data_IF_747569872803
#
_entry.id   IF_747569872803
#
_cell.length_a   1.000
_cell.length_b   1.000
_cell.length_c   1.000
_cell.angle_alpha   90.00
_cell.angle_beta   90.00
_cell.angle_gamma   90.00
#
_symmetry.space_group_name_H-M   'P 1'
#
loop_
_entity.id
_entity.type
_entity.pdbx_description
1 polymer ?
#
# COMPACT_ATOMS: atom_id res chain seq x y z
N UNK A 1 4.33 3.70 -15.27
CA UNK A 1 3.31 4.09 -14.00
C UNK A 1 3.42 3.07 -12.90
N UNK A 2 3.19 3.67 -11.79
CA UNK A 2 2.25 3.30 -10.19
C UNK A 2 1.87 1.91 -10.76
N UNK A 3 1.89 0.74 -9.84
CA UNK A 3 0.31 0.72 -9.41
C UNK A 3 -0.05 0.79 -8.36
N UNK A 4 -1.95 1.34 -8.73
CA UNK A 4 -2.28 1.96 -7.88
C UNK A 4 -3.17 0.98 -7.23
N UNK A 5 -3.71 0.60 -6.05
CA UNK A 5 -4.27 -0.36 -5.25
C UNK A 5 -4.78 0.28 -4.63
N UNK A 6 -6.48 -0.12 -4.16
CA UNK A 6 -7.16 0.04 -3.12
C UNK A 6 -7.30 -0.94 -2.13
N UNK A 7 -6.84 -0.85 -0.71
CA UNK A 7 -7.50 -1.85 0.08
C UNK A 7 -9.19 -0.69 0.67
N UNK A 8 -10.05 -1.78 0.58
CA UNK A 8 -11.51 -1.72 0.83
C UNK A 8 -11.80 -2.65 1.70
N UNK A 9 -13.57 -2.06 2.48
CA UNK A 9 -13.81 -3.15 3.44
C UNK A 9 -15.52 -2.81 3.64
N UNK A 10 -15.85 -4.08 4.57
CA UNK A 10 -17.22 -3.83 4.79
C UNK A 10 -18.00 -2.77 5.92
N UNK A 11 -17.13 -2.90 7.04
CA UNK A 11 -17.21 -2.44 7.51
C UNK A 11 -16.23 -1.95 8.23
N UNK A 12 -16.45 -0.95 9.72
CA UNK A 12 -15.05 -0.53 10.74
C UNK A 12 -14.80 -2.03 11.48
N UNK A 13 -13.26 -1.91 11.17
CA UNK A 13 -12.36 -3.12 12.24
C UNK A 13 -11.63 -4.01 11.71
N UNK A 14 -12.77 -4.78 10.53
CA UNK A 14 -11.38 -5.52 9.56
C UNK A 14 -10.02 -5.79 9.54
N UNK A 15 -9.54 -4.72 10.01
CA UNK A 15 -7.48 -4.46 9.81
C UNK A 15 -7.39 -4.28 8.22
N UNK A 16 -8.07 -3.37 7.41
CA UNK A 16 -7.66 -2.51 6.71
C UNK A 16 -6.76 -1.50 6.20
N UNK A 17 -6.72 -0.51 7.47
CA UNK A 17 -5.74 -0.06 7.99
C UNK A 17 -4.28 -0.39 8.46
N UNK A 18 -4.36 -1.55 9.25
CA UNK A 18 -3.54 -2.24 9.59
C UNK A 18 -2.71 -3.42 8.12
N UNK A 19 -3.55 -3.18 7.47
CA UNK A 19 -2.67 -4.20 6.14
C UNK A 19 -2.35 -3.30 5.40
N UNK A 20 -3.08 -1.97 5.00
CA UNK A 20 -2.44 -0.85 4.05
C UNK A 20 -0.69 -0.32 4.46
N UNK A 21 -0.86 -0.16 6.22
CA UNK A 21 0.26 0.47 6.84
C UNK A 21 1.51 -0.94 6.76
N UNK A 22 1.03 -1.85 7.10
CA UNK A 22 2.34 -2.92 6.76
C UNK A 22 2.83 -3.66 5.03
N UNK A 23 1.38 -3.82 4.12
CA UNK A 23 1.95 -3.78 2.80
C UNK A 23 2.71 -2.69 2.18
N UNK A 24 2.40 -1.42 2.59
CA UNK A 24 3.35 -0.49 2.24
C UNK A 24 4.71 -0.39 3.36
N UNK A 25 4.82 -0.89 4.19
CA UNK A 25 5.73 -0.98 5.10
C UNK A 25 6.82 -2.28 4.30
N UNK A 26 6.60 -3.31 4.33
CA UNK A 26 7.15 -4.13 3.41
C UNK A 26 7.10 -4.19 2.32
N UNK A 27 6.70 -3.76 1.34
CA UNK A 27 6.96 -3.07 0.38
C UNK A 27 7.83 -2.20 -0.01
N UNK A 28 8.24 -0.77 0.70
CA UNK A 28 8.94 -0.34 0.90
C UNK A 28 10.29 -1.02 1.37
N UNK A 29 10.08 -1.99 2.74
CA UNK A 29 11.63 -2.93 2.92
C UNK A 29 12.24 -3.47 1.69
N UNK A 30 11.23 -4.42 0.82
CA UNK A 30 11.23 -4.75 -0.44
C UNK A 30 11.94 -4.06 -1.54
N UNK A 31 11.68 -2.48 -1.15
CA UNK A 31 12.32 -1.35 -2.15
C UNK A 31 11.63 -0.67 -3.27
N UNK A 32 10.57 -1.00 -2.92
CA UNK A 32 9.81 -0.33 -4.19
C UNK A 32 9.12 0.84 -3.45
N UNK A 33 9.26 1.65 -4.28
CA UNK A 33 8.61 3.45 -4.08
C UNK A 33 7.52 3.03 -4.04
N UNK A 34 7.09 3.57 -2.46
CA UNK A 34 5.55 3.52 -2.27
C UNK A 34 5.15 4.69 -1.68
N UNK A 35 3.84 4.92 -2.26
CA UNK A 35 3.18 5.81 -1.59
C UNK A 35 1.57 5.53 -0.72
N UNK A 36 1.65 5.94 0.63
CA UNK A 36 0.65 5.31 1.07
C UNK A 36 -0.33 6.42 1.40
N UNK A 37 -1.63 6.54 1.08
CA UNK A 37 -2.70 7.39 0.80
C UNK A 37 -3.95 7.41 1.79
N UNK A 38 -4.05 7.71 3.31
CA UNK A 38 -5.42 8.07 3.80
C UNK A 38 -6.55 8.56 3.27
N UNK A 39 -7.09 8.21 2.98
CA UNK A 39 -8.52 8.95 2.74
C UNK A 39 -9.64 8.79 3.44
N UNK A 40 -9.94 8.35 4.80
CA UNK A 40 -10.17 7.83 5.68
C UNK A 40 -10.16 9.30 6.37
N UNK A 41 -11.15 10.14 6.83
CA UNK A 41 -11.39 11.10 7.38
C UNK A 41 -10.67 11.04 9.60
N UNK A 42 -11.25 9.60 9.45
CA UNK A 42 -10.56 9.33 10.64
C UNK A 42 -9.11 9.22 10.74
N UNK A 43 -8.41 9.73 9.92
CA UNK A 43 -6.77 9.64 9.91
C UNK A 43 -6.49 8.13 10.34
N UNK A 44 -6.33 6.88 10.34
CA UNK A 44 -6.63 5.79 11.07
C UNK A 44 -4.76 5.65 10.63
N UNK A 45 -4.73 5.62 9.26
CA UNK A 45 -3.35 5.36 8.45
C UNK A 45 -2.34 6.34 8.87
N UNK A 46 -2.70 8.04 9.45
CA UNK A 46 -1.75 8.83 9.10
C UNK A 46 -0.97 8.44 10.73
N UNK A 47 -1.77 8.09 11.56
CA UNK A 47 -2.01 8.33 13.08
C UNK A 47 -1.14 6.66 13.07
N UNK A 48 -1.48 5.64 12.64
CA UNK A 48 -0.70 4.09 12.75
C UNK A 48 0.57 4.72 12.06
N UNK A 49 1.13 5.42 11.63
CA UNK A 49 2.68 5.73 10.93
C UNK A 49 3.15 6.48 11.66
N UNK A 50 2.07 7.30 13.29
CA UNK A 50 3.26 8.00 14.10
C UNK A 50 2.95 9.19 13.69
N UNK A 51 1.84 9.81 13.21
CA UNK A 51 2.02 11.01 12.85
C UNK A 51 0.28 11.66 13.51
N UNK A 52 0.27 12.74 14.64
CA UNK A 52 -0.50 13.69 15.44
C UNK A 52 -1.79 13.97 14.01
N UNK A 53 -3.07 13.47 13.99
CA UNK A 53 -3.86 14.28 13.16
C UNK A 53 -4.09 15.58 13.54
N UNK A 54 -4.45 15.93 14.98
CA UNK A 54 -5.12 17.12 15.45
C UNK A 54 -3.98 17.68 15.22
N UNK A 55 -2.95 18.42 15.43
CA UNK A 55 -1.88 19.15 14.99
C UNK A 55 -1.43 19.04 13.47
N UNK A 56 -1.33 18.36 12.43
CA UNK A 56 -1.06 17.92 11.73
C UNK A 56 -1.66 18.56 10.22
N UNK A 57 -0.60 19.77 9.85
CA UNK A 57 -1.22 20.54 8.83
C UNK A 57 -0.13 21.16 7.56
N UNK A 58 0.00 21.23 6.37
CA UNK A 58 -1.42 20.92 5.37
C UNK A 58 -1.52 19.01 5.50
N UNK A 59 -2.85 19.01 4.93
CA UNK A 59 -3.20 17.17 4.73
C UNK A 59 -3.67 16.94 3.42
N UNK A 60 -4.58 16.42 3.09
CA UNK A 60 -4.92 15.72 1.42
C UNK A 60 -6.37 16.67 1.64
N UNK A 61 -7.11 16.99 2.70
CA UNK A 61 -7.31 18.13 2.07
C UNK A 61 -7.17 19.42 1.50
N UNK A 62 -6.41 19.77 1.71
CA UNK A 62 -5.35 21.25 1.24
C UNK A 62 -5.02 20.83 -0.49
N UNK A 63 -4.98 19.08 -0.56
CA UNK A 63 -4.80 19.20 -1.92
C UNK A 63 -5.71 18.91 -2.91
N UNK A 64 -6.69 18.67 -1.95
CA UNK A 64 -8.21 18.60 -3.11
C UNK A 64 -8.83 20.11 -2.99
N UNK A 65 -8.45 20.82 -2.10
CA UNK A 65 -8.86 22.36 -2.61
C UNK A 65 -7.86 23.30 -3.29
N UNK A 66 -6.67 22.26 -3.73
CA UNK A 66 -5.60 23.24 -4.46
C UNK A 66 -4.76 24.31 -3.67
N UNK A 67 -5.38 24.29 -2.91
CA UNK A 67 -3.81 25.35 -1.93
C UNK A 67 -3.19 25.05 -1.98
N UNK A 68 -2.31 23.76 -1.85
CA UNK A 68 -1.01 23.10 -1.56
C UNK A 68 -0.72 22.05 -2.91
N UNK A 69 0.17 22.32 -3.20
CA UNK A 69 0.97 20.85 -3.87
C UNK A 69 0.81 19.83 -3.32
N UNK A 70 1.81 18.83 -3.72
CA UNK A 70 2.27 17.76 -3.84
C UNK A 70 2.92 17.36 -2.89
N UNK A 71 4.16 18.25 -2.98
CA UNK A 71 5.45 18.06 -2.42
C UNK A 71 5.38 18.84 -0.85
N UNK A 72 4.30 19.95 -1.17
CA UNK A 72 4.11 20.41 0.55
C UNK A 72 3.60 19.57 1.42
N UNK A 73 2.44 18.72 0.91
CA UNK A 73 2.18 18.09 1.91
C UNK A 73 2.00 16.56 2.12
N UNK A 74 3.42 15.75 1.13
CA UNK A 74 3.68 14.25 1.59
C UNK A 74 4.50 14.09 2.33
N UNK A 75 3.82 13.12 3.23
CA UNK A 75 5.27 13.19 4.50
C UNK A 75 5.97 11.90 4.00
N UNK A 76 7.73 12.10 4.07
CA UNK A 76 8.37 11.11 3.93
C UNK A 76 9.04 10.35 4.79
N UNK A 77 7.96 9.42 5.50
CA UNK A 77 8.18 8.22 6.26
C UNK A 77 9.76 8.01 6.33
N UNK A 78 10.32 7.12 5.07
CA UNK A 78 11.31 6.77 4.50
C UNK A 78 11.86 7.40 3.14
N UNK A 79 13.08 6.59 2.71
CA UNK A 79 13.17 6.89 1.38
C UNK A 79 12.54 5.96 0.73
N UNK A 80 12.01 5.27 0.65
CA UNK A 80 10.98 4.01 -0.12
C UNK A 80 9.36 4.58 0.35
N UNK A 81 9.21 4.71 1.73
CA UNK A 81 7.74 5.05 2.20
C UNK A 81 7.48 6.62 2.08
N UNK A 82 6.36 7.33 1.53
CA UNK A 82 5.60 8.56 1.54
C UNK A 82 4.54 8.10 1.52
N UNK A 83 4.18 9.01 2.62
CA UNK A 83 2.35 8.98 2.94
C UNK A 83 1.51 9.95 2.36
N UNK A 84 0.60 10.45 1.87
CA UNK A 84 -0.21 11.37 1.70
C UNK A 84 -1.38 11.08 3.59
N UNK A 85 -1.06 12.13 3.92
CA UNK A 85 -1.70 12.35 5.27
C UNK A 85 -2.88 12.77 4.95
N UNK A 86 -4.36 12.12 6.18
CA UNK A 86 -5.47 12.78 6.26
C UNK A 86 -5.95 12.97 7.45
N UNK A 87 -6.72 14.13 7.96
CA UNK A 87 -7.51 14.26 9.25
C UNK A 87 -8.67 14.91 9.13
N UNK A 88 -9.29 14.84 10.23
CA UNK A 88 -11.13 14.83 10.12
C UNK A 88 -11.55 16.40 9.36
N UNK A 89 -10.37 17.18 9.17
CA UNK A 89 -10.81 18.52 8.40
C UNK A 89 -11.52 18.06 6.82
N UNK A 90 -10.89 16.86 6.26
CA UNK A 90 -11.63 15.79 5.05
C UNK A 90 -13.33 15.80 5.16
N UNK A 91 -13.51 15.60 6.00
CA UNK A 91 -14.97 15.56 6.06
C UNK A 91 -16.16 17.16 5.76
N UNK A 92 -15.41 17.97 6.05
CA UNK A 92 -15.85 19.22 5.61
C UNK A 92 -15.69 19.27 3.29
N UNK A 93 -14.87 19.17 3.25
CA UNK A 93 -14.33 18.73 1.89
C UNK A 93 -15.58 17.85 1.42
N UNK A 94 -15.42 16.44 1.54
CA UNK A 94 -16.73 15.87 1.64
C UNK A 94 -18.05 16.51 0.98
N UNK A 95 -18.79 17.37 1.88
CA UNK A 95 -19.53 18.24 1.15
C UNK A 95 -19.59 18.84 0.13
N UNK A 96 -18.49 19.71 0.29
CA UNK A 96 -17.66 20.50 -1.27
C UNK A 96 -17.40 19.56 -2.48
N UNK A 97 -17.10 18.38 -2.24
CA UNK A 97 -16.84 17.76 -3.46
C UNK A 97 -18.57 17.25 -4.13
N UNK A 98 -19.45 17.05 -3.30
CA UNK A 98 -20.85 16.94 -4.14
C UNK A 98 -21.22 17.94 -4.42
N UNK A 99 -20.43 19.22 -4.45
CA UNK A 99 -21.51 20.38 -5.51
C UNK A 99 -20.16 20.50 -6.75
N UNK A 100 -18.71 20.13 -6.80
CA UNK A 100 -18.04 20.39 -7.79
C UNK A 100 -18.80 19.29 -9.27
N UNK A 101 -17.82 20.22 -10.19
CA UNK A 101 -17.96 19.06 -11.24
C UNK A 101 -16.56 18.17 -11.50
N UNK A 102 -16.70 17.02 -12.01
CA UNK A 102 -15.76 15.58 -12.18
C UNK A 102 -15.28 15.23 -10.41
N UNK A 103 -16.54 15.42 -9.54
CA UNK A 103 -15.46 15.37 -8.21
C UNK A 103 -15.18 13.85 -7.94
N UNK A 104 -15.74 13.19 -8.64
CA UNK A 104 -15.01 11.61 -8.65
C UNK A 104 -13.57 11.61 -8.95
N UNK A 105 -13.15 12.26 -9.69
CA UNK A 105 -11.73 12.26 -10.27
C UNK A 105 -10.59 13.17 -9.53
N UNK A 106 -11.01 13.39 -8.54
CA UNK A 106 -10.09 14.59 -8.29
C UNK A 106 -8.50 14.03 -7.71
N UNK A 107 -9.01 13.00 -6.78
CA UNK A 107 -7.90 12.15 -6.79
C UNK A 107 -6.87 11.51 -7.40
N UNK A 108 -7.41 11.08 -8.43
CA UNK A 108 -6.93 10.75 -9.94
C UNK A 108 -6.25 11.57 -10.68
N UNK A 109 -6.75 12.66 -10.97
CA UNK A 109 -6.24 13.78 -11.18
C UNK A 109 -5.17 14.46 -10.39
N UNK A 110 -5.39 14.68 -8.94
CA UNK A 110 -3.70 14.69 -8.35
C UNK A 110 -2.97 14.00 -8.00
N UNK A 111 -3.27 12.29 -8.24
CA UNK A 111 -2.22 11.42 -8.25
C UNK A 111 -1.32 11.40 -10.07
N UNK A 112 -1.96 12.13 -11.29
CA UNK A 112 -1.40 11.45 -12.65
C UNK A 112 -0.18 12.05 -12.17
N UNK A 113 0.64 13.76 -11.67
CA UNK A 113 1.38 14.32 -12.32
C UNK A 113 2.74 13.19 -11.58
N UNK A 114 2.27 12.51 -10.25
CA UNK A 114 3.43 12.05 -9.10
C UNK A 114 3.46 10.60 -9.90
N UNK A 115 2.59 9.97 -10.29
CA UNK A 115 2.30 8.69 -10.42
C UNK A 115 3.61 7.45 -11.06
N UNK A 116 4.39 8.44 -11.88
CA UNK A 116 5.45 7.79 -12.16
C UNK A 116 6.80 7.61 -11.43
N UNK A 117 6.80 8.52 -10.26
CA UNK A 117 7.99 8.58 -8.84
C UNK A 117 7.65 7.18 -8.04
N UNK A 118 6.52 6.27 -8.11
CA UNK A 118 6.28 5.27 -7.24
C UNK A 118 5.93 4.01 -8.10
N UNK A 119 6.10 2.82 -7.63
CA UNK A 119 6.03 1.69 -8.05
C UNK A 119 4.67 1.51 -7.67
N UNK A 120 4.15 1.16 -6.60
CA UNK A 120 2.54 1.10 -5.61
C UNK A 120 2.91 2.51 -4.94
N UNK A 121 1.35 2.84 -5.27
CA UNK A 121 0.19 3.53 -4.25
C UNK A 121 -0.66 2.79 -3.83
N UNK A 122 -0.76 2.86 -2.52
CA UNK A 122 -2.04 2.04 -1.77
C UNK A 122 -2.77 2.44 -1.20
N UNK A 123 -3.69 2.85 -1.17
CA UNK A 123 -5.25 3.89 -0.83
C UNK A 123 -5.65 2.89 0.62
N UNK A 124 -6.07 3.72 1.26
CA UNK A 124 -6.94 2.92 2.33
C UNK A 124 -8.02 3.95 2.64
N UNK A 125 -8.89 3.21 1.86
CA UNK A 125 -10.38 3.51 1.64
C UNK A 125 -11.24 3.66 2.99
N UNK A 126 -12.10 4.97 3.26
CA UNK A 126 -12.98 4.77 4.27
C UNK A 126 -14.13 3.88 4.47
N UNK A 127 -14.42 3.70 5.41
CA UNK A 127 -15.44 2.25 5.52
C UNK A 127 -16.78 2.21 5.10
N UNK A 128 -16.68 3.74 4.55
CA UNK A 128 -18.36 4.28 3.71
C UNK A 128 -17.85 4.14 1.89
N UNK A 129 -19.39 4.06 1.62
CA UNK A 129 -18.81 3.73 -0.02
C UNK A 129 -19.40 4.90 0.04
N UNK A 130 -18.90 6.19 0.11
CA UNK A 130 -19.49 7.63 -0.33
C UNK A 130 -18.26 8.21 -1.12
N UNK A 131 -18.18 9.77 -1.44
CA UNK A 131 -17.80 10.40 -2.64
C UNK A 131 -16.44 9.64 -2.21
N UNK A 132 -15.57 9.43 -0.72
CA UNK A 132 -14.24 9.35 -0.59
C UNK A 132 -13.74 7.86 -1.90
N UNK A 133 -14.64 7.09 -1.27
CA UNK A 133 -14.91 5.92 -1.56
C UNK A 133 -14.16 5.86 -2.93
N UNK A 134 -15.63 6.41 -3.49
CA UNK A 134 -15.49 6.50 -5.50
C UNK A 134 -14.00 7.03 -5.53
N UNK A 135 -13.31 7.97 -5.20
CA UNK A 135 -12.47 8.84 -5.73
C UNK A 135 -11.58 8.18 -5.51
N UNK A 136 -11.05 6.95 -4.68
CA UNK A 136 -9.93 5.45 -4.38
C UNK A 136 -10.12 4.88 -5.41
N UNK A 137 -11.49 3.94 -5.82
CA UNK A 137 -11.64 3.40 -6.54
C UNK A 137 -11.42 4.09 -8.29
N UNK A 138 -11.68 5.35 -8.35
CA UNK A 138 -11.28 6.16 -9.28
C UNK A 138 -9.77 6.02 -10.03
N UNK A 139 -9.63 6.16 -9.16
CA UNK A 139 -7.81 6.37 -8.97
C UNK A 139 -7.13 5.17 -9.31
N UNK A 140 -7.98 4.20 -8.62
CA UNK A 140 -7.44 2.77 -8.44
C UNK A 140 -6.99 2.23 -9.93
N UNK A 141 -5.81 1.16 -10.11
CA UNK A 141 -5.89 0.22 -11.10
C UNK A 141 -6.41 -0.88 -10.42
N UNK A 142 -6.66 -1.02 -9.33
CA UNK A 142 -6.92 -2.43 -8.63
C UNK A 142 -7.70 -2.06 -7.35
N UNK A 143 -8.42 -3.33 -6.63
CA UNK A 143 -9.44 -3.35 -5.47
C UNK A 143 -8.77 -4.63 -5.03
N UNK A 144 -8.31 -4.38 -3.27
CA UNK A 144 -8.10 -5.90 -2.52
C UNK A 144 -9.75 -5.32 -1.47
N UNK A 145 -10.28 -6.92 -1.32
CA UNK A 145 -11.00 -6.55 -0.40
C UNK A 145 -10.62 -7.30 1.00
N UNK A 146 -10.22 -6.58 2.06
CA UNK A 146 -9.89 -6.71 3.32
C UNK A 146 -11.35 -7.51 4.28
N UNK A 147 -11.07 -8.40 4.91
CA UNK A 147 -12.53 -9.26 5.29
C UNK A 147 -11.70 -10.09 6.99
N UNK A 148 -12.75 -9.86 7.72
CA UNK A 148 -12.58 -10.58 8.63
C UNK A 148 -13.68 -11.44 8.85
N UNK A 149 -13.46 -12.78 9.81
CA UNK A 149 -14.60 -14.40 9.61
C UNK A 149 -15.28 -13.34 10.71
N UNK A 150 -14.99 -12.57 11.95
CA UNK A 150 -16.15 -11.90 12.96
C UNK A 150 -16.56 -11.15 12.08
N UNK A 151 -16.24 -10.39 11.12
CA UNK A 151 -17.22 -8.90 10.74
C UNK A 151 -17.90 -9.41 9.49
N UNK A 152 -17.98 -10.78 8.75
CA UNK A 152 -18.02 -10.88 7.96
C UNK A 152 -19.95 -11.13 7.20
N UNK A 153 -20.81 -10.38 7.54
CA UNK A 153 -22.00 -10.64 6.95
C UNK A 153 -22.08 -10.83 5.58
N UNK A 154 -22.24 -11.64 4.69
CA UNK A 154 -22.41 -12.02 3.45
C UNK A 154 -23.60 -10.54 2.61
N UNK A 155 -24.02 -10.11 3.75
CA UNK A 155 -25.28 -9.43 2.86
C UNK A 155 -24.64 -7.74 2.76
N UNK A 156 -23.00 -8.08 3.65
CA UNK A 156 -22.34 -7.05 3.40
C UNK A 156 -21.58 -6.75 1.86
N UNK A 157 -21.49 -7.67 1.21
CA UNK A 157 -20.40 -7.79 0.19
C UNK A 157 -21.27 -7.27 -1.31
N UNK A 158 -22.22 -7.84 -1.00
CA UNK A 158 -23.42 -7.13 -2.53
C UNK A 158 -22.94 -5.75 -2.88
N UNK A 159 -23.71 -4.70 -1.72
CA UNK A 159 -23.28 -3.23 -2.04
C UNK A 159 -22.26 -2.81 -2.57
N UNK A 160 -20.72 -3.36 -2.12
CA UNK A 160 -19.76 -3.13 -2.36
C UNK A 160 -19.54 -3.55 -4.07
N UNK A 161 -20.11 -4.35 -4.04
CA UNK A 161 -19.64 -5.22 -5.32
C UNK A 161 -20.62 -4.20 -6.47
N UNK A 162 -22.15 -3.87 -5.87
CA UNK A 162 -22.35 -3.22 -6.86
C UNK A 162 -21.76 -1.98 -7.27
N UNK A 163 -21.18 -0.97 -6.08
CA UNK A 163 -20.34 0.16 -6.06
C UNK A 163 -19.14 -0.13 -7.29
N UNK A 164 -18.61 -1.31 -6.62
CA UNK A 164 -17.34 -1.37 -7.89
C UNK A 164 -17.62 -1.81 -9.27
N UNK A 165 -19.13 -2.50 -9.71
CA UNK A 165 -19.80 -2.34 -11.08
C UNK A 165 -19.81 -1.12 -11.63
N UNK A 166 -20.77 -0.38 -10.94
CA UNK A 166 -21.10 1.51 -11.46
C UNK A 166 -19.65 1.96 -11.65
N UNK A 167 -18.68 1.96 -10.35
CA UNK A 167 -17.59 2.75 -10.54
C UNK A 167 -16.34 2.22 -12.05
N UNK A 168 -16.38 0.52 -12.25
CA UNK A 168 -15.83 0.22 -13.36
C UNK A 168 -16.18 0.50 -15.02
N UNK A 169 -17.94 0.73 -14.47
CA UNK A 169 -19.01 0.59 -16.32
C UNK A 169 -18.53 2.44 -16.33
N UNK A 170 -18.79 2.88 -15.49
CA UNK A 170 -19.40 4.62 -15.49
C UNK A 170 -18.34 5.26 -15.60
N UNK A 171 -17.59 5.27 -14.42
CA UNK A 171 -15.77 6.09 -14.24
C UNK A 171 -14.27 5.43 -14.72
N UNK A 172 -14.42 4.33 -14.36
CA UNK A 172 -12.97 3.75 -14.90
C UNK A 172 -13.05 2.24 -14.74
N UNK A 173 -13.11 2.44 -16.34
CA UNK A 173 -13.02 0.90 -17.08
C UNK A 173 -11.67 0.28 -16.96
N UNK A 174 -10.28 0.37 -16.48
CA UNK A 174 -9.56 -0.37 -16.28
C UNK A 174 -9.28 -1.11 -14.33
N UNK A 175 -10.42 -0.16 -13.62
CA UNK A 175 -10.73 -1.25 -12.52
C UNK A 175 -10.59 -2.28 -12.28
N UNK A 176 -9.94 -2.99 -11.70
CA UNK A 176 -9.86 -4.65 -11.77
C UNK A 176 -10.25 -5.19 -10.06
N UNK A 177 -10.93 -6.09 -9.83
CA UNK A 177 -10.88 -6.90 -8.59
C UNK A 177 -10.05 -7.96 -8.12
N UNK A 178 -8.76 -7.55 -7.55
CA UNK A 178 -7.72 -8.24 -7.88
C UNK A 178 -7.68 -9.42 -6.69
N UNK A 179 -8.45 -8.97 -5.82
CA UNK A 179 -8.32 -10.25 -4.60
C UNK A 179 -9.26 -9.61 -2.96
N UNK A 180 -9.19 -10.90 -2.59
CA UNK A 180 -9.72 -10.65 -0.91
C UNK A 180 -8.65 -11.45 -0.06
N UNK A 181 -8.33 -10.39 1.08
CA UNK A 181 -7.50 -11.03 2.02
C UNK A 181 -8.12 -11.45 3.29
N UNK A 182 -7.91 -12.01 4.11
CA UNK A 182 -8.58 -12.61 5.25
C UNK A 182 -7.79 -12.23 6.58
N UNK A 183 -8.29 -11.26 7.32
CA UNK A 183 -7.64 -11.15 8.31
C UNK A 183 -8.11 -10.98 9.53
N UNK A 184 -7.39 -11.15 10.61
CA UNK A 184 -8.16 -11.26 12.29
C UNK A 184 -8.60 -13.05 12.36
N UNK A 185 -7.77 -13.96 11.38
CA UNK A 185 -8.20 -15.37 11.54
C UNK A 185 -8.17 -16.00 12.35
N UNK A 186 -8.91 -16.85 13.00
CA UNK A 186 -8.86 -18.09 14.33
C UNK A 186 -9.34 -19.32 13.40
N UNK A 187 -8.19 -20.04 12.42
CA UNK A 187 -9.41 -21.33 11.52
C UNK A 187 -9.40 -22.65 12.92
N UNK A 188 -9.02 -22.51 13.79
CA UNK A 188 -9.39 -23.50 14.97
C UNK A 188 -11.24 -23.24 15.35
N UNK A 189 -11.56 -21.87 15.05
CA UNK A 189 -13.08 -21.79 14.77
C UNK A 189 -13.68 -22.32 13.68
N UNK A 190 -14.22 -23.23 13.55
CA UNK A 190 -15.89 -23.96 12.78
C UNK A 190 -15.90 -22.12 11.74
N UNK A 191 -16.74 -21.33 12.35
CA UNK A 191 -16.94 -20.13 12.02
C UNK A 191 -16.14 -19.45 10.58
N UNK A 192 -14.58 -19.34 11.24
CA UNK A 192 -13.60 -19.19 10.18
C UNK A 192 -13.35 -19.56 8.91
N UNK A 193 -13.95 -20.67 9.61
CA UNK A 193 -13.26 -22.17 8.05
C UNK A 193 -14.82 -21.77 7.09
N UNK A 194 -16.15 -21.84 7.76
CA UNK A 194 -17.02 -21.84 7.06
C UNK A 194 -16.88 -20.02 6.09
N UNK A 195 -16.71 -19.54 6.51
CA UNK A 195 -16.31 -18.14 5.89
C UNK A 195 -15.48 -17.99 4.91
N UNK A 196 -14.21 -18.55 5.02
CA UNK A 196 -13.37 -19.20 4.16
C UNK A 196 -13.81 -19.87 3.09
N UNK A 197 -14.69 -21.01 3.36
CA UNK A 197 -15.23 -21.59 2.22
C UNK A 197 -15.99 -20.86 1.45
N UNK A 198 -16.92 -20.26 1.77
CA UNK A 198 -17.75 -19.06 0.99
C UNK A 198 -16.68 -18.23 0.39
N UNK A 199 -15.98 -17.61 0.78
CA UNK A 199 -15.17 -16.75 -0.09
C UNK A 199 -14.49 -17.24 -1.26
N UNK A 200 -13.94 -18.96 -0.87
CA UNK A 200 -13.60 -19.33 -2.16
C UNK A 200 -14.10 -19.97 -2.89
N UNK A 201 -15.85 -20.16 -2.74
CA UNK A 201 -16.31 -20.48 -3.39
C UNK A 201 -17.09 -19.57 -4.36
N UNK A 202 -17.19 -17.91 -3.48
CA UNK A 202 -17.42 -17.13 -4.68
C UNK A 202 -16.38 -16.33 -5.31
N UNK A 203 -14.94 -16.42 -4.67
CA UNK A 203 -13.64 -16.30 -5.04
C UNK A 203 -12.28 -17.24 -5.39
N UNK A 204 -12.57 -17.87 -6.42
CA UNK A 204 -11.92 -19.16 -6.19
C UNK A 204 -10.68 -18.93 -7.01
N UNK A 205 -10.55 -17.86 -7.69
CA UNK A 205 -9.31 -17.21 -8.32
C UNK A 205 -8.86 -15.78 -7.60
N UNK A 206 -9.71 -15.28 -6.87
CA UNK A 206 -9.19 -14.04 -5.86
C UNK A 206 -8.75 -14.11 -4.71
N UNK A 207 -8.81 -15.05 -4.21
CA UNK A 207 -9.07 -15.11 -2.70
C UNK A 207 -7.38 -15.37 -2.19
N UNK A 208 -6.80 -14.90 -1.53
CA UNK A 208 -5.56 -14.49 -1.22
C UNK A 208 -4.92 -16.39 -0.64
N UNK A 209 -3.87 -16.80 -0.50
CA UNK A 209 -3.80 -17.78 0.19
C UNK A 209 -3.01 -17.69 1.40
N UNK A 210 -2.38 -16.74 1.57
CA UNK A 210 -1.95 -15.90 3.25
C UNK A 210 -3.56 -15.16 3.74
N UNK A 211 -3.16 -15.34 5.13
CA UNK A 211 -3.95 -15.16 6.06
C UNK A 211 -3.21 -14.10 6.97
N UNK A 212 -3.96 -13.20 7.59
CA UNK A 212 -3.75 -12.59 9.07
C UNK A 212 -4.01 -13.35 10.19
N UNK A 213 -3.51 -13.68 10.87
CA UNK A 213 -4.25 -14.03 12.41
C UNK A 213 -4.55 -13.14 13.29
N UNK A 214 -5.38 -13.25 14.30
CA UNK A 214 -5.28 -12.07 15.75
C UNK A 214 -4.32 -12.59 16.45
N UNK A 215 -3.63 -11.16 16.52
CA UNK A 215 -2.66 -10.94 17.02
C UNK A 215 -2.31 -9.50 17.49
N UNK A 216 -1.79 -9.75 19.08
CA UNK A 216 -1.96 -8.61 19.88
C UNK A 216 -0.74 -7.09 19.11
N UNK A 217 0.31 -7.92 18.56
CA UNK A 217 1.08 -7.01 18.84
C UNK A 217 1.42 -6.09 17.53
N UNK A 218 -0.04 -6.56 16.66
CA UNK A 218 -0.54 -5.84 15.38
C UNK A 218 -1.63 -4.51 15.94
N UNK A 219 -1.81 -4.96 17.08
CA UNK A 219 -2.91 -3.65 17.42
C UNK A 219 -1.98 -2.24 18.68
N UNK A 220 -0.97 -3.00 19.35
CA UNK A 220 0.49 -2.24 19.77
C UNK A 220 0.60 -1.81 19.34
N UNK A 221 1.85 -2.06 17.61
CA UNK A 221 2.29 -1.39 16.71
C UNK A 221 1.84 -0.33 16.10
N UNK A 222 0.14 -0.61 15.86
CA UNK A 222 -0.43 1.03 15.88
C UNK A 222 -0.74 1.95 16.53
N UNK A 223 -0.77 1.15 18.01
CA UNK A 223 -0.99 2.56 19.08
C UNK A 223 0.62 3.46 19.55
N UNK A 224 1.70 2.11 18.77
CA UNK A 224 3.03 2.86 18.92
C UNK A 224 3.81 3.75 17.86
N UNK A 225 2.18 4.00 16.78
CA UNK A 225 2.79 4.57 15.40
C UNK A 225 3.81 3.83 14.61
N UNK A 226 3.72 2.67 14.77
CA UNK A 226 4.81 1.68 14.16
C UNK A 226 4.19 0.74 12.90
N UNK A 227 5.05 0.82 12.10
CA UNK A 227 4.53 -0.67 11.17
C UNK A 227 4.64 -1.83 12.15
N UNK A 228 4.21 -2.92 12.25
CA UNK A 228 4.53 -4.57 12.93
C UNK A 228 6.03 -5.15 12.79
N UNK A 229 6.59 -4.31 11.43
CA UNK A 229 8.03 -4.57 11.22
C UNK A 229 9.19 -3.76 12.14
N UNK A 230 8.69 -2.69 12.59
CA UNK A 230 8.96 -1.68 13.05
C UNK A 230 8.80 -2.15 14.69
N UNK A 231 7.58 -2.62 15.01
CA UNK A 231 7.28 -2.63 16.22
C UNK A 231 7.55 -4.13 17.04
N UNK A 232 7.99 -5.28 16.16
CA UNK A 232 7.38 -6.46 16.05
C UNK A 232 8.02 -7.62 14.84
N UNK A 233 9.27 -7.39 14.74
CA UNK A 233 9.45 -7.59 13.37
C UNK A 233 9.43 -9.71 13.69
N UNK A 234 9.73 -10.10 14.63
CA UNK A 234 9.37 -11.80 14.62
C UNK A 234 8.42 -11.94 15.35
N UNK A 235 7.34 -11.15 15.44
CA UNK A 235 5.98 -11.56 16.11
C UNK A 235 5.11 -12.48 14.65
N UNK A 236 4.67 -13.43 15.25
CA UNK A 236 3.57 -14.12 14.02
C UNK A 236 2.83 -13.15 13.35
N UNK A 237 2.82 -11.92 13.72
CA UNK A 237 1.53 -10.98 12.71
C UNK A 237 2.59 -10.03 11.95
N UNK A 238 3.97 -10.08 12.00
CA UNK A 238 4.78 -9.61 11.02
C UNK A 238 5.34 -10.97 10.04
N UNK A 239 5.20 -12.37 10.46
CA UNK A 239 5.46 -13.18 9.35
C UNK A 239 4.62 -13.25 8.52
N UNK A 240 3.06 -13.31 8.65
CA UNK A 240 1.42 -13.30 8.29
C UNK A 240 1.51 -12.18 7.09
N UNK A 241 2.10 -11.28 7.38
CA UNK A 241 2.33 -9.82 6.24
C UNK A 241 3.10 -10.19 5.58
N UNK A 242 4.40 -10.49 5.95
CA UNK A 242 5.27 -10.86 4.97
C UNK A 242 4.91 -11.72 4.08
N UNK A 243 4.49 -12.94 4.29
CA UNK A 243 3.69 -14.20 3.35
C UNK A 243 2.79 -13.58 2.49
N UNK A 244 1.82 -12.43 3.06
CA UNK A 244 0.69 -12.25 2.06
C UNK A 244 1.39 -10.86 1.08
N UNK A 245 2.58 -9.83 1.41
CA UNK A 245 2.70 -9.00 0.62
C UNK A 245 3.69 -9.63 -0.04
N UNK A 246 4.79 -10.87 -0.66
CA UNK A 246 5.06 -11.45 -1.03
C UNK A 246 4.44 -12.10 -2.14
N UNK A 247 3.37 -12.95 -1.92
CA UNK A 247 2.59 -13.17 -2.57
C UNK A 247 1.86 -12.06 -3.47
N UNK A 248 1.37 -10.83 -2.73
CA UNK A 248 1.00 -9.63 -3.56
C UNK A 248 1.91 -9.50 -4.30
N UNK A 249 3.47 -9.27 -3.93
CA UNK A 249 4.38 -8.85 -5.32
C UNK A 249 4.68 -10.01 -6.21
N UNK A 250 4.36 -11.06 -6.25
CA UNK A 250 4.37 -12.37 -7.17
C UNK A 250 3.44 -11.84 -8.30
N UNK A 251 1.73 -12.10 -7.76
CA UNK A 251 0.55 -10.96 -8.33
C UNK A 251 0.97 -9.50 -9.37
N UNK A 252 1.97 -9.02 -9.04
CA UNK A 252 2.29 -8.04 -10.05
C UNK A 252 3.55 -8.09 -10.59
N UNK A 253 3.65 -8.63 -11.73
CA UNK A 253 4.88 -9.41 -12.75
C UNK A 253 5.39 -8.21 -12.97
N UNK A 254 4.85 -7.14 -14.10
CA UNK A 254 5.02 -6.09 -14.47
C UNK A 254 5.96 -5.26 -13.45
N UNK A 255 5.88 -5.10 -12.07
CA UNK A 255 6.67 -4.29 -11.32
C UNK A 255 7.67 -4.97 -10.92
N UNK A 256 7.64 -6.32 -10.86
CA UNK A 256 8.98 -7.49 -11.04
C UNK A 256 9.76 -7.65 -12.00
N UNK A 257 9.01 -7.38 -13.50
CA UNK A 257 10.02 -7.39 -14.84
C UNK A 257 10.82 -6.33 -14.46
N UNK A 258 10.41 -4.71 -14.16
CA UNK A 258 10.96 -3.73 -13.69
C UNK A 258 12.62 -3.76 -12.81
N UNK A 259 11.96 -4.45 -11.41
CA UNK A 259 13.28 -5.54 -10.39
C UNK A 259 13.93 -6.14 -11.39
N UNK A 260 13.75 -6.72 -12.19
CA UNK A 260 14.49 -8.09 -12.91
C UNK A 260 15.55 -7.15 -13.79
N UNK A 261 14.71 -6.15 -14.26
CA UNK A 261 15.97 -5.67 -15.65
C UNK A 261 16.87 -4.78 -14.56
N UNK A 262 16.45 -4.22 -13.32
CA UNK A 262 17.68 -3.34 -12.43
C UNK A 262 18.53 -4.45 -12.42
N UNK A 263 18.05 -5.81 -11.66
CA UNK A 263 19.38 -6.67 -11.40
C UNK A 263 20.23 -7.36 -12.59
N UNK A 264 19.78 -7.66 -13.57
CA UNK A 264 20.32 -7.79 -14.87
C UNK A 264 21.24 -6.88 -15.34
N UNK A 265 20.79 -5.51 -15.61
CA UNK A 265 21.89 -4.18 -15.41
C UNK A 265 23.06 -4.45 -14.37
N UNK A 266 22.54 -4.38 -13.13
CA UNK A 266 23.87 -4.45 -12.35
C UNK A 266 24.66 -5.41 -12.57
N UNK A 267 24.09 -7.13 -12.76
CA UNK A 267 25.07 -7.65 -12.76
C UNK A 267 25.68 -8.05 -14.17
N UNK A 268 25.47 -6.86 -15.65
CA UNK A 268 26.20 -6.52 -16.74
C UNK A 268 27.25 -5.55 -16.60
N UNK A 269 27.12 -4.55 -15.16
CA UNK A 269 28.10 -3.40 -14.99
C UNK A 269 29.79 -4.21 -14.30
N UNK A 270 31.09 -3.33 -14.97
CA UNK A 270 32.20 -3.63 -14.15
C UNK A 270 32.06 -3.81 -13.12
N UNK A 271 33.07 -4.55 -12.61
CA UNK A 271 33.30 -5.16 -11.16
C UNK A 271 33.87 -3.50 -10.04
N UNK A 272 34.26 -2.92 -11.21
CA UNK A 272 34.50 -1.56 -10.33
C UNK A 272 33.68 -0.85 -9.73
N UNK A 273 32.42 -0.70 -10.77
CA UNK A 273 31.24 0.37 -10.62
C UNK A 273 30.28 -0.26 -9.99
N UNK A 274 30.60 -1.83 -9.74
CA UNK A 274 29.53 -2.52 -8.86
C UNK A 274 29.83 -2.10 -7.38
N UNK A 275 30.87 -2.33 -7.13
CA UNK A 275 31.65 -1.82 -6.21
C UNK A 275 31.33 -0.35 -5.79
N UNK A 276 31.00 0.23 -6.63
CA UNK A 276 31.41 1.85 -6.08
C UNK A 276 29.96 2.04 -6.08
N UNK A 277 28.69 1.26 -6.52
CA UNK A 277 27.17 1.22 -6.17
C UNK A 277 26.81 0.94 -5.08
N UNK A 278 27.49 -0.51 -4.59
CA UNK A 278 27.29 -0.52 -3.57
C UNK A 278 28.00 0.04 -2.44
N UNK A 279 29.02 0.36 -2.31
CA UNK A 279 29.49 1.73 -1.58
C UNK A 279 28.47 2.46 -1.33
N UNK A 280 28.13 3.08 -2.30
CA UNK A 280 27.42 4.45 -2.36
C UNK A 280 25.81 3.71 -1.98
N UNK A 281 25.18 2.40 -2.13
CA UNK A 281 23.73 1.91 -1.79
C UNK A 281 24.18 1.61 -0.29
N UNK A 282 25.08 1.32 0.43
CA UNK A 282 25.14 0.93 1.67
C UNK A 282 25.39 2.51 2.58
N UNK A 283 25.82 3.49 2.04
CA UNK A 283 25.87 4.87 2.64
C UNK A 283 24.44 5.38 2.20
N UNK A 284 23.99 5.21 1.74
CA UNK A 284 22.38 5.77 1.84
C UNK A 284 21.08 5.04 2.33
N UNK A 285 21.19 3.92 2.90
CA UNK A 285 20.55 2.78 3.38
C UNK A 285 19.88 3.94 5.10
N UNK A 286 18.43 3.82 5.00
CA UNK A 286 17.96 4.37 7.02
C UNK A 286 19.06 4.25 7.49
N UNK A 287 18.94 5.02 8.74
CA UNK A 287 19.66 4.79 10.10
C UNK A 287 19.29 3.65 10.84
N UNK A 288 17.62 3.15 10.12
CA UNK A 288 16.89 1.75 11.14
C UNK A 288 17.56 0.64 10.33
N UNK A 289 18.42 0.60 8.72
CA UNK A 289 19.20 0.00 8.47
C UNK A 289 20.49 -0.52 8.85
N UNK A 290 21.02 0.66 8.48
CA UNK A 290 22.52 1.13 8.83
C UNK A 290 22.76 0.06 10.74
N UNK A 291 22.22 0.81 11.76
CA UNK A 291 22.34 0.26 13.05
C UNK A 291 22.37 -1.30 13.19
N UNK A 292 21.38 -2.20 12.28
CA UNK A 292 21.14 -3.80 11.86
C UNK A 292 22.45 -4.34 11.43
N UNK A 293 23.16 -3.46 10.44
CA UNK A 293 24.13 -3.55 9.79
C UNK A 293 25.72 -3.70 10.63
N UNK A 294 25.93 -2.93 11.63
CA UNK A 294 26.93 -3.37 12.45
C UNK A 294 27.46 -3.98 13.28
N UNK A 295 26.09 -5.49 13.55
CA UNK A 295 26.34 -6.07 14.20
C UNK A 295 25.44 -7.78 13.51
N UNK A 296 25.04 -7.74 12.13
CA UNK A 296 24.23 -9.13 11.67
C UNK A 296 24.23 -9.04 10.56
N UNK A 297 25.53 -9.17 9.19
CA UNK A 297 25.67 -8.45 7.96
C UNK A 297 24.71 -9.91 7.01
N UNK A 298 24.33 -11.38 7.37
CA UNK A 298 23.75 -12.72 7.39
C UNK A 298 21.80 -12.30 7.36
N UNK A 299 21.78 -11.27 7.83
CA UNK A 299 19.97 -11.50 7.60
C UNK A 299 19.53 -11.06 6.56
N UNK A 300 18.94 -11.94 5.51
CA UNK A 300 17.93 -11.60 4.33
C UNK A 300 17.08 -10.05 4.15
N UNK A 301 16.97 -9.35 5.22
CA UNK A 301 16.14 -8.31 5.07
C UNK A 301 17.31 -7.20 4.82
N UNK A 302 18.55 -7.35 5.23
CA UNK A 302 19.17 -6.38 5.33
C UNK A 302 19.96 -6.50 3.51
N UNK A 303 20.42 -8.07 3.15
CA UNK A 303 20.69 -8.25 1.53
C UNK A 303 19.73 -7.53 0.38
N UNK A 304 18.50 -7.55 1.42
CA UNK A 304 17.11 -7.28 0.27
C UNK A 304 17.48 -5.30 0.47
N UNK A 305 17.43 -4.76 1.59
CA UNK A 305 17.52 -3.66 2.00
C UNK A 305 18.65 -2.61 1.09
N UNK A 306 20.07 -3.38 0.88
CA UNK A 306 20.88 -3.39 0.16
C UNK A 306 20.98 -3.40 -1.41
N UNK A 307 19.83 -4.31 -1.85
CA UNK A 307 19.51 -4.50 -3.31
C UNK A 307 18.70 -3.39 -4.11
N UNK A 308 18.42 -2.82 -3.07
CA UNK A 308 17.05 -2.16 -3.14
C UNK A 308 17.57 -0.85 -3.58
N UNK A 309 18.72 0.08 -2.57
CA UNK A 309 19.35 1.28 -2.99
C UNK A 309 20.10 1.10 -3.92
N UNK A 310 20.98 -0.05 -4.25
CA UNK A 310 21.42 -0.58 -5.58
C UNK A 310 20.50 -0.09 -6.79
N UNK A 311 19.57 -0.85 -6.71
CA UNK A 311 18.24 -0.36 -7.89
C UNK A 311 17.66 1.01 -8.08
N UNK A 312 17.99 1.73 -6.90
CA UNK A 312 17.27 3.03 -6.94
C UNK A 312 18.63 4.00 -7.79
N UNK A 313 19.89 3.97 -7.58
CA UNK A 313 20.96 4.29 -8.11
C UNK A 313 20.84 3.75 -9.59
N UNK A 314 20.85 2.38 -9.90
CA UNK A 314 20.72 2.46 -11.22
C UNK A 314 19.37 3.00 -11.87
N UNK A 315 18.42 2.95 -11.25
CA UNK A 315 17.29 4.04 -12.18
C UNK A 315 17.62 4.78 -12.35
N UNK A 316 18.30 6.04 -11.47
CA UNK A 316 18.72 7.25 -11.99
C UNK A 316 19.61 7.48 -13.21
N UNK A 317 20.77 6.34 -13.08
CA UNK A 317 21.56 6.13 -14.01
C UNK A 317 20.96 5.66 -15.75
N UNK A 318 19.98 4.64 -15.34
CA UNK A 318 19.49 3.32 -16.52
C UNK A 318 17.91 3.71 -16.43
N UNK A 319 16.95 4.91 -16.52
CA UNK A 319 15.83 4.69 -16.62
C UNK A 319 15.04 3.71 -17.21
N UNK A 320 14.13 3.16 -16.67
CA UNK A 320 13.60 1.97 -17.52
C UNK A 320 12.26 2.62 -18.07
N UNK A 321 12.67 2.34 -19.35
CA UNK A 321 11.92 2.76 -20.58
C UNK A 321 11.09 1.75 -20.93
N UNK A 322 9.71 1.72 -20.66
CA UNK A 322 8.78 0.66 -21.63
C UNK A 322 8.95 0.63 -22.35
N UNK A 323 9.66 0.23 -23.57
CA UNK A 323 9.36 -0.38 -24.83
C UNK A 323 8.16 -0.74 -24.64
N UNK A 324 6.82 0.05 -24.98
CA UNK A 324 5.74 -0.39 -25.72
C UNK A 324 6.15 -0.98 -26.92
N UNK A 325 6.05 -2.56 -27.06
CA UNK A 325 6.35 -3.04 -28.66
C UNK A 325 4.99 -2.98 -29.64
N UNK A 326 4.24 -1.59 -30.08
CA UNK A 326 4.49 -1.28 -30.99
C UNK A 326 4.80 -2.76 -32.10
N UNK A 327 4.51 -4.16 -32.00
CA UNK A 327 4.49 -4.65 -33.00
C UNK A 327 3.31 -5.46 -33.55
#
# INVERSE_FOLDING_TARGET
MAQVVSFIIQKGGCGKTTTTVNTASYLAQQGFKVLAVDMDPQGNLTQHFGYDTDLLSPTLTQLFLKEKTFDEVVLRRSENLHILPNNIEMTSIEFTLYKSFQREFVLRDMLHPVSHQYDFILIDCPPNLGILSVNALVASKELILVVSPEFFPMRAIKPLYETYRTVKQSLNRTLKFKGVLMTMCDFRTRHAQEVRDILRKNFPQSLYQSNIRNNVALKEAASHGQSIFEYAPQSPGAFDYQNFVEEFIKDHAEVQKKKSFYEDRFQGLPEKEKKEILVFAQQNLSTYNRTRLDGLVEQPVIQEALIIERNRILEKLFPYRHHAKTQ
#
